data_IF_232468295308
#
_entry.id   IF_232468295308
#
_cell.length_a   1.000
_cell.length_b   1.000
_cell.length_c   1.000
_cell.angle_alpha   90.00
_cell.angle_beta   90.00
_cell.angle_gamma   90.00
#
_symmetry.space_group_name_H-M   'P 1'
#
loop_
_entity.id
_entity.type
_entity.pdbx_description
1 polymer ?
#
# COMPACT_ATOMS: atom_id res chain seq x y z
N UNK A 1 -69.93 12.09 28.36
CA UNK A 1 -68.55 11.25 29.47
C UNK A 1 -68.23 10.42 28.34
N UNK A 2 -67.00 10.50 27.66
CA UNK A 2 -66.30 8.83 27.31
C UNK A 2 -65.50 9.29 26.46
N UNK A 3 -64.31 9.84 27.01
CA UNK A 3 -63.27 10.05 26.45
C UNK A 3 -61.92 8.77 25.95
N UNK A 4 -62.08 8.63 24.44
CA UNK A 4 -61.56 7.71 24.33
C UNK A 4 -59.57 7.96 23.61
N UNK A 5 -58.85 8.12 24.47
CA UNK A 5 -57.53 8.61 24.81
C UNK A 5 -56.77 7.28 23.35
N UNK A 6 -56.53 7.89 22.50
CA UNK A 6 -56.01 7.00 21.14
C UNK A 6 -54.54 6.66 21.78
N UNK A 7 -54.04 5.96 22.07
CA UNK A 7 -52.22 5.65 22.48
C UNK A 7 -52.19 5.48 21.29
N UNK A 8 -51.00 6.46 20.90
CA UNK A 8 -49.90 6.69 19.46
C UNK A 8 -49.03 5.41 19.73
N UNK A 9 -49.16 4.50 19.75
CA UNK A 9 -47.85 3.09 19.71
C UNK A 9 -47.11 3.88 18.71
N UNK A 10 -45.88 4.40 18.81
CA UNK A 10 -44.34 4.40 18.22
C UNK A 10 -43.96 3.38 17.84
N UNK A 11 -44.50 2.85 17.23
CA UNK A 11 -43.05 1.45 17.09
C UNK A 11 -42.07 1.96 16.06
N UNK A 12 -41.08 2.37 16.89
CA UNK A 12 -40.12 2.81 16.52
C UNK A 12 -39.14 1.04 16.53
N UNK A 13 -38.78 0.82 15.24
CA UNK A 13 -38.10 -0.06 14.13
C UNK A 13 -36.41 0.44 15.02
N UNK A 14 -36.11 -0.52 15.44
CA UNK A 14 -34.51 -0.66 15.79
C UNK A 14 -34.32 -0.35 14.04
N UNK A 15 -33.72 1.43 13.73
CA UNK A 15 -32.74 0.73 12.60
C UNK A 15 -31.60 0.24 13.15
N UNK A 16 -31.33 -0.91 12.78
CA UNK A 16 -30.07 -1.61 12.32
C UNK A 16 -29.58 -0.84 11.89
N UNK A 17 -28.69 0.08 11.90
CA UNK A 17 -27.55 1.36 11.58
C UNK A 17 -26.39 -0.18 10.56
N UNK A 18 -26.88 -0.64 9.41
CA UNK A 18 -25.99 -1.54 8.74
C UNK A 18 -25.26 -0.53 7.88
N UNK A 19 -23.90 -1.32 8.12
CA UNK A 19 -22.73 -0.28 7.80
C UNK A 19 -22.84 -0.42 6.17
N UNK A 20 -22.87 0.82 5.54
CA UNK A 20 -23.45 1.02 4.38
C UNK A 20 -21.97 1.41 3.77
N UNK A 21 -21.02 0.94 2.68
CA UNK A 21 -19.74 1.13 2.19
C UNK A 21 -20.07 2.40 1.71
N UNK A 22 -18.75 3.58 1.87
CA UNK A 22 -18.42 5.06 1.54
C UNK A 22 -18.66 4.93 -0.01
N UNK A 23 -17.97 3.76 -0.45
CA UNK A 23 -17.61 4.10 -2.00
C UNK A 23 -17.86 2.40 -2.74
N UNK A 24 -19.37 2.01 -2.62
CA UNK A 24 -19.24 0.30 -3.03
C UNK A 24 -19.37 0.86 -4.50
N UNK A 25 -20.19 1.83 -5.58
CA UNK A 25 -20.33 2.23 -6.63
C UNK A 25 -19.32 2.46 -6.97
N UNK A 26 -18.09 2.32 -7.95
CA UNK A 26 -16.84 2.47 -8.55
C UNK A 26 -17.35 2.41 -10.54
N UNK A 27 -16.36 3.31 -10.72
CA UNK A 27 -15.37 3.19 -12.52
C UNK A 27 -14.85 2.06 -12.55
N UNK A 28 -14.81 1.25 -13.28
CA UNK A 28 -13.64 -0.19 -13.99
C UNK A 28 -13.02 0.77 -14.69
N UNK A 29 -11.74 0.98 -14.64
CA UNK A 29 -10.77 1.75 -15.12
C UNK A 29 -10.29 0.82 -16.02
N UNK A 30 -10.07 -0.39 -15.86
CA UNK A 30 -9.35 -1.40 -16.61
C UNK A 30 -9.99 -2.75 -16.52
N UNK A 31 -10.61 -3.99 -17.36
CA UNK A 31 -11.13 -5.02 -17.33
C UNK A 31 -10.10 -6.30 -18.25
N UNK A 32 -9.92 -6.77 -17.53
CA UNK A 32 -9.00 -8.14 -17.97
C UNK A 32 -9.72 -8.50 -19.05
N UNK A 33 -9.12 -8.92 -19.96
CA UNK A 33 -9.74 -9.85 -21.48
C UNK A 33 -9.38 -11.26 -21.30
N UNK A 34 -8.88 -11.46 -20.55
CA UNK A 34 -8.75 -13.11 -20.13
C UNK A 34 -8.32 -12.93 -18.66
N UNK A 35 -9.65 -13.01 -17.58
CA UNK A 35 -9.67 -13.15 -16.56
C UNK A 35 -8.88 -14.27 -15.59
N UNK A 36 -8.94 -15.20 -16.67
CA UNK A 36 -8.00 -16.40 -15.99
C UNK A 36 -6.57 -16.51 -16.38
N UNK A 37 -5.79 -15.50 -17.30
CA UNK A 37 -4.80 -16.04 -17.33
C UNK A 37 -3.96 -14.75 -17.29
N UNK A 38 -4.99 -13.44 -17.38
CA UNK A 38 -3.99 -12.03 -17.27
C UNK A 38 -4.51 -11.02 -16.32
N UNK A 39 -3.88 -10.41 -15.56
CA UNK A 39 -4.65 -9.76 -14.08
C UNK A 39 -3.46 -8.53 -14.06
N UNK A 40 -4.63 -7.69 -13.07
CA UNK A 40 -4.28 -6.06 -13.03
C UNK A 40 -3.35 -6.38 -11.66
N UNK A 41 -2.30 -5.03 -11.18
CA UNK A 41 -1.56 -5.01 -10.27
C UNK A 41 -1.39 -3.59 -10.40
N UNK A 42 -0.93 -3.26 -9.02
CA UNK A 42 -0.28 -2.41 -8.38
C UNK A 42 -0.77 -0.81 -9.19
N UNK A 43 -2.21 -0.75 -8.62
CA UNK A 43 -2.52 0.84 -9.32
C UNK A 43 -2.09 2.06 -8.32
N UNK A 44 -1.28 2.93 -8.83
CA UNK A 44 -0.94 4.30 -8.87
C UNK A 44 -1.96 5.20 -8.82
N UNK A 45 -2.34 6.55 -8.28
CA UNK A 45 -2.50 7.70 -8.25
C UNK A 45 -2.30 8.78 -7.54
N UNK A 46 -2.28 9.92 -8.09
CA UNK A 46 -1.87 11.41 -7.62
C UNK A 46 -2.52 12.31 -8.40
N UNK A 47 -3.14 13.55 -7.77
CA UNK A 47 -3.90 14.46 -8.59
C UNK A 47 -3.15 15.41 -9.09
N UNK A 48 -3.04 16.36 -9.96
CA UNK A 48 -1.89 17.59 -10.30
C UNK A 48 -2.39 18.62 -10.13
N UNK A 49 -1.84 19.45 -9.80
CA UNK A 49 -2.42 20.91 -9.68
C UNK A 49 -3.75 21.38 -9.94
N UNK A 50 -4.15 20.94 -11.54
CA UNK A 50 -5.34 21.17 -12.56
C UNK A 50 -6.07 20.77 -11.85
N UNK A 51 -6.52 19.75 -10.81
CA UNK A 51 -7.38 18.88 -10.79
C UNK A 51 -7.56 17.17 -11.46
N UNK A 52 -6.48 17.65 -12.68
CA UNK A 52 -6.29 16.19 -13.59
C UNK A 52 -5.88 14.87 -12.16
N UNK A 53 -6.67 14.03 -12.63
CA UNK A 53 -6.34 12.54 -11.97
C UNK A 53 -5.22 11.69 -12.94
N UNK A 54 -4.37 11.31 -12.21
CA UNK A 54 -3.21 10.62 -13.31
C UNK A 54 -3.28 8.93 -12.20
N UNK A 55 -3.34 7.90 -13.11
CA UNK A 55 -3.35 6.70 -12.54
C UNK A 55 -2.64 5.96 -13.27
N UNK A 56 -1.48 5.01 -12.30
CA UNK A 56 -0.82 4.11 -13.24
C UNK A 56 -1.57 2.44 -12.91
N UNK A 57 -0.71 1.75 -13.53
CA UNK A 57 -1.16 0.10 -12.98
C UNK A 57 -0.28 -0.88 -13.87
N UNK A 58 -0.19 -1.60 -13.21
CA UNK A 58 0.21 -3.01 -14.26
C UNK A 58 -0.58 -4.08 -15.05
N UNK A 59 -0.65 -4.56 -15.66
CA UNK A 59 -0.96 -5.28 -16.27
C UNK A 59 -0.04 -7.40 -16.70
N UNK A 60 -0.33 -8.37 -16.44
CA UNK A 60 1.08 -9.18 -16.39
C UNK A 60 0.09 -10.74 -16.01
N UNK A 61 0.30 -11.70 -17.03
CA UNK A 61 -0.19 -13.08 -16.91
C UNK A 61 0.69 -13.60 -15.82
N UNK A 62 1.35 -12.89 -14.97
CA UNK A 62 2.41 -13.41 -13.83
C UNK A 62 3.24 -14.42 -13.72
N UNK A 63 4.14 -14.17 -15.13
CA UNK A 63 4.86 -15.14 -15.58
C UNK A 63 4.86 -16.41 -16.33
N UNK A 64 3.20 -16.36 -16.31
CA UNK A 64 2.90 -17.61 -17.46
C UNK A 64 2.62 -17.36 -18.53
N UNK A 65 2.86 -18.07 -19.59
CA UNK A 65 2.61 -18.16 -20.41
C UNK A 65 1.26 -17.68 -21.50
N UNK A 66 0.86 -16.92 -22.32
CA UNK A 66 -0.95 -16.62 -22.45
C UNK A 66 -0.59 -16.86 -24.58
N UNK A 67 -1.91 -17.53 -24.71
CA UNK A 67 -1.86 -18.00 -26.07
C UNK A 67 -2.06 -16.22 -26.81
N UNK A 68 -2.09 -16.27 -28.11
CA UNK A 68 -1.35 -16.96 -29.55
C UNK A 68 -0.24 -16.93 -28.92
N UNK A 69 1.24 -15.89 -28.24
CA UNK A 69 2.44 -16.34 -28.75
C UNK A 69 2.89 -17.07 -28.02
N UNK A 70 2.65 -17.38 -26.96
CA UNK A 70 2.89 -18.61 -25.94
C UNK A 70 4.54 -18.15 -25.13
N UNK A 71 3.87 -16.77 -24.75
CA UNK A 71 5.03 -16.26 -24.02
C UNK A 71 4.26 -15.31 -22.79
N UNK A 72 5.31 -15.23 -21.58
CA UNK A 72 4.48 -14.31 -20.83
C UNK A 72 4.16 -12.97 -21.49
N UNK A 73 3.22 -12.35 -20.15
CA UNK A 73 2.61 -10.53 -20.81
C UNK A 73 3.15 -10.09 -19.28
N UNK A 74 3.32 -8.73 -19.88
CA UNK A 74 3.64 -7.22 -18.85
C UNK A 74 3.72 -6.09 -19.73
N UNK A 75 2.76 -5.36 -19.23
CA UNK A 75 2.59 -4.20 -19.71
C UNK A 75 1.89 -2.89 -18.41
N UNK A 76 2.69 -1.71 -18.36
CA UNK A 76 2.27 -1.09 -17.31
C UNK A 76 1.59 0.68 -17.97
N UNK A 77 0.50 0.84 -17.48
CA UNK A 77 -0.04 1.92 -18.13
C UNK A 77 -0.12 3.05 -17.46
N UNK A 78 -0.33 4.29 -18.14
CA UNK A 78 -0.69 5.53 -17.70
C UNK A 78 -1.97 6.03 -18.05
N UNK A 79 -3.12 6.56 -17.30
CA UNK A 79 -4.47 6.87 -17.62
C UNK A 79 -4.51 8.30 -16.76
N UNK A 80 -5.42 9.17 -17.36
CA UNK A 80 -5.55 10.66 -17.12
C UNK A 80 -7.76 10.47 -17.13
N UNK A 81 -7.95 10.93 -16.09
CA UNK A 81 -9.35 11.82 -15.94
C UNK A 81 -9.11 13.33 -15.53
N UNK A 82 -10.23 14.33 -16.22
CA UNK A 82 -10.32 15.46 -16.42
C UNK A 82 -11.65 15.50 -15.98
N UNK A 83 -12.60 14.92 -15.36
CA UNK A 83 -13.92 14.63 -15.06
C UNK A 83 -14.22 14.40 -13.87
N UNK A 84 -13.28 14.27 -12.96
CA UNK A 84 -13.05 14.29 -11.50
C UNK A 84 -13.18 12.22 -11.15
N UNK A 85 -12.78 11.64 -12.34
CA UNK A 85 -12.90 9.62 -12.42
C UNK A 85 -13.65 9.54 -12.76
N UNK A 86 -14.61 10.35 -13.83
CA UNK A 86 -15.61 9.46 -14.17
C UNK A 86 -15.46 8.65 -15.59
N UNK A 87 -14.54 9.37 -16.59
CA UNK A 87 -14.12 8.55 -17.30
C UNK A 87 -12.28 8.80 -17.17
N UNK A 88 -11.89 7.90 -18.13
CA UNK A 88 -10.41 7.62 -18.18
C UNK A 88 -9.60 7.75 -19.51
N UNK A 89 -8.93 8.55 -19.99
CA UNK A 89 -7.92 8.09 -21.13
C UNK A 89 -6.81 7.56 -21.07
N UNK A 90 -6.41 6.41 -21.70
CA UNK A 90 -5.31 5.87 -21.98
C UNK A 90 -3.90 7.07 -22.32
N UNK A 91 -3.34 7.26 -22.04
CA UNK A 91 -1.89 8.11 -22.33
C UNK A 91 -0.67 7.18 -22.93
N UNK A 92 -0.14 6.43 -22.79
CA UNK A 92 0.99 5.98 -22.86
C UNK A 92 0.90 4.55 -21.94
N UNK A 93 2.21 3.41 -22.80
CA UNK A 93 2.07 2.85 -21.92
C UNK A 93 3.53 2.68 -21.44
N UNK A 94 4.45 2.28 -20.69
CA UNK A 94 5.85 1.93 -19.84
C UNK A 94 6.62 1.06 -19.45
N UNK A 95 7.57 1.06 -19.58
CA UNK A 95 8.46 -0.34 -18.60
C UNK A 95 9.08 -0.15 -17.42
N UNK A 96 8.19 0.06 -16.75
CA UNK A 96 8.67 -0.08 -15.10
C UNK A 96 7.69 -1.15 -14.51
N UNK A 97 7.37 -1.65 -13.88
CA UNK A 97 6.80 -2.15 -12.22
C UNK A 97 6.98 -1.64 -11.36
N UNK A 98 6.01 -1.90 -10.14
CA UNK A 98 5.76 -1.34 -8.83
C UNK A 98 5.95 0.46 -8.95
N UNK A 99 5.21 0.54 -9.48
CA UNK A 99 5.41 2.50 -10.52
C UNK A 99 4.34 2.74 -9.49
N UNK A 100 4.64 4.13 -9.26
CA UNK A 100 3.72 5.37 -8.61
C UNK A 100 3.99 6.47 -9.45
N UNK A 101 2.68 7.46 -9.62
CA UNK A 101 2.38 8.57 -10.16
C UNK A 101 2.81 9.21 -8.95
N UNK A 102 3.80 10.58 -8.78
CA UNK A 102 4.07 11.87 -8.32
C UNK A 102 3.78 13.49 -8.72
N UNK A 103 3.43 13.93 -8.39
CA UNK A 103 4.41 15.51 -8.91
C UNK A 103 4.94 16.01 -7.82
N UNK A 104 6.35 16.77 -8.35
CA UNK A 104 7.30 17.50 -7.78
C UNK A 104 7.74 18.43 -8.90
N UNK A 105 7.72 19.63 -7.91
CA UNK A 105 7.83 20.85 -8.37
C UNK A 105 7.00 21.31 -9.72
N UNK A 106 7.01 21.11 -10.66
CA UNK A 106 6.33 21.77 -11.63
C UNK A 106 5.90 20.57 -12.84
N UNK A 107 6.59 19.21 -12.26
CA UNK A 107 6.66 17.81 -13.45
C UNK A 107 5.80 16.87 -12.48
N UNK A 108 5.22 16.43 -13.26
CA UNK A 108 4.93 14.93 -12.97
C UNK A 108 5.75 13.92 -12.89
N UNK A 109 6.00 12.47 -12.88
CA UNK A 109 7.20 11.89 -12.61
C UNK A 109 6.43 10.49 -11.64
N UNK A 110 6.93 8.88 -12.85
CA UNK A 110 6.34 7.81 -12.28
C UNK A 110 7.68 7.00 -12.51
N UNK A 111 8.11 7.10 -10.60
CA UNK A 111 8.79 5.99 -10.41
C UNK A 111 8.55 4.51 -9.99
N UNK A 112 9.59 4.10 -10.55
CA UNK A 112 8.95 2.12 -10.31
C UNK A 112 10.74 1.41 -10.37
N UNK A 113 10.41 0.53 -11.24
CA UNK A 113 11.64 -0.39 -11.09
C UNK A 113 11.40 -1.81 -12.47
N UNK A 114 13.16 -1.65 -13.26
CA UNK A 114 12.74 -3.10 -14.28
C UNK A 114 14.21 -3.52 -13.96
N UNK A 115 14.29 -4.51 -12.33
CA UNK A 115 15.14 -4.76 -11.77
C UNK A 115 15.55 -3.22 -11.06
N UNK A 116 16.29 -2.22 -11.52
CA UNK A 116 16.60 -1.36 -11.25
C UNK A 116 15.76 -0.08 -10.90
N UNK A 117 15.80 0.96 -9.84
CA UNK A 117 14.97 1.95 -9.58
C UNK A 117 15.36 2.89 -10.58
N UNK A 118 13.94 3.29 -11.57
CA UNK A 118 13.70 4.08 -12.31
C UNK A 118 12.86 5.22 -12.91
N UNK A 119 13.04 6.15 -13.75
CA UNK A 119 11.73 7.17 -13.38
C UNK A 119 11.43 8.03 -14.97
N UNK A 120 10.23 7.89 -15.34
CA UNK A 120 9.91 8.71 -16.14
C UNK A 120 9.19 10.20 -15.78
N UNK A 121 9.53 11.10 -17.01
CA UNK A 121 8.64 12.62 -16.46
C UNK A 121 8.25 12.91 -17.65
N UNK A 122 6.98 13.66 -17.25
CA UNK A 122 5.96 14.49 -18.01
C UNK A 122 5.65 16.02 -17.51
N UNK A 123 6.45 17.19 -18.49
CA UNK A 123 6.02 18.31 -18.12
C UNK A 123 4.69 19.04 -19.13
N UNK A 124 3.53 18.19 -19.13
CA UNK A 124 2.83 18.65 -20.30
C UNK A 124 1.57 17.89 -19.58
N UNK A 125 1.47 17.93 -18.16
CA UNK A 125 0.11 17.12 -17.61
C UNK A 125 -0.09 15.59 -18.04
N UNK A 126 1.18 14.96 -18.42
CA UNK A 126 0.81 13.29 -18.49
C UNK A 126 0.67 13.01 -19.73
N UNK A 127 0.84 14.09 -21.03
CA UNK A 127 0.44 13.67 -22.14
C UNK A 127 1.42 13.34 -22.79
N UNK A 128 2.58 13.51 -22.38
CA UNK A 128 4.11 13.18 -23.10
C UNK A 128 4.80 13.10 -22.33
N UNK A 129 5.72 11.65 -22.18
CA UNK A 129 6.91 11.19 -21.07
C UNK A 129 8.33 11.11 -21.94
N UNK A 130 9.07 10.97 -21.09
CA UNK A 130 10.58 10.98 -21.19
C UNK A 130 10.81 9.60 -21.27
N UNK A 131 12.10 9.65 -22.29
CA UNK A 131 12.61 8.04 -21.89
C UNK A 131 12.90 8.20 -20.38
N UNK A 132 13.26 6.93 -19.99
CA UNK A 132 13.30 6.26 -18.84
C UNK A 132 15.14 6.13 -18.40
N UNK A 133 15.26 7.11 -17.37
CA UNK A 133 16.37 7.28 -16.69
C UNK A 133 16.75 6.57 -15.26
N UNK A 134 17.74 5.74 -15.04
CA UNK A 134 18.02 4.93 -14.13
C UNK A 134 18.53 5.37 -13.15
N UNK A 135 18.27 5.20 -11.48
CA UNK A 135 18.66 6.16 -10.55
C UNK A 135 19.69 5.22 -9.53
N UNK A 136 20.13 4.26 -10.22
CA UNK A 136 21.15 3.43 -9.43
C UNK A 136 22.19 2.56 -10.89
N UNK A 137 23.07 1.65 -10.21
CA UNK A 137 23.61 1.22 -12.01
C UNK A 137 23.49 -0.50 -11.41
N UNK A 138 22.87 -0.84 -9.94
CA UNK A 138 23.09 -2.28 -9.82
C UNK A 138 22.30 -2.48 -9.02
N UNK A 139 21.34 -3.72 -8.36
CA UNK A 139 20.77 -4.22 -7.58
C UNK A 139 19.24 -4.55 -8.40
N UNK A 140 18.25 -5.56 -7.53
CA UNK A 140 17.07 -5.90 -7.88
C UNK A 140 16.33 -5.25 -6.23
N UNK A 141 15.52 -4.27 -7.11
CA UNK A 141 14.82 -3.77 -6.42
C UNK A 141 13.32 -4.17 -5.81
N UNK A 142 12.19 -3.98 -5.36
CA UNK A 142 11.16 -3.67 -5.08
C UNK A 142 10.39 -2.97 -4.19
N UNK A 143 8.33 -2.73 -4.81
CA UNK A 143 7.89 -2.29 -4.00
C UNK A 143 6.68 -2.19 -4.66
N UNK A 144 5.77 -1.65 -3.88
CA UNK A 144 4.32 -1.20 -4.89
C UNK A 144 4.09 0.50 -4.47
N UNK A 145 3.20 1.28 -5.29
CA UNK A 145 2.13 2.25 -5.49
C UNK A 145 2.09 3.04 -4.06
N UNK A 146 3.67 2.98 -2.97
CA UNK A 146 2.93 3.12 -1.54
C UNK A 146 3.36 4.83 -1.62
N UNK A 147 3.30 5.61 -0.53
CA UNK A 147 3.31 6.80 -0.82
C UNK A 147 4.17 7.78 -0.74
N UNK A 148 3.87 9.05 -1.01
CA UNK A 148 5.29 9.84 -1.19
C UNK A 148 5.02 10.75 -0.11
N UNK A 149 6.19 11.55 0.46
CA UNK A 149 6.29 12.65 1.13
C UNK A 149 7.00 13.52 0.92
N UNK A 150 6.64 14.60 1.82
CA UNK A 150 7.01 16.06 1.24
C UNK A 150 7.73 17.02 2.62
N UNK A 151 8.91 17.25 2.64
CA UNK A 151 9.60 17.89 3.64
C UNK A 151 10.61 18.52 3.45
N UNK A 152 10.84 20.21 3.84
CA UNK A 152 12.62 20.74 3.83
C UNK A 152 12.30 20.81 2.21
N UNK A 153 11.57 21.01 1.55
CA UNK A 153 11.68 21.36 0.10
C UNK A 153 12.04 19.70 -0.79
N UNK A 154 12.16 18.68 -0.23
CA UNK A 154 12.49 17.69 -0.89
C UNK A 154 11.46 17.02 -0.90
N UNK A 155 11.24 15.51 -1.73
CA UNK A 155 10.68 14.71 -1.61
C UNK A 155 11.39 13.08 -1.00
N UNK A 156 10.61 12.63 -0.94
CA UNK A 156 10.83 11.30 0.24
C UNK A 156 10.10 10.05 0.08
N UNK A 157 10.71 9.18 -0.82
CA UNK A 157 10.04 7.56 -1.33
C UNK A 157 11.00 6.88 -0.85
N UNK A 158 10.15 5.69 -0.60
CA UNK A 158 10.88 4.05 -0.60
C UNK A 158 11.03 3.39 -1.68
N UNK A 159 12.23 2.93 -1.71
CA UNK A 159 12.42 1.49 -2.64
C UNK A 159 13.25 0.84 -1.56
N UNK A 160 12.59 -0.91 -1.97
CA UNK A 160 13.42 -1.86 -1.49
C UNK A 160 14.27 -2.58 -2.15
N UNK A 161 15.62 -2.45 -1.51
CA UNK A 161 16.71 -3.25 -2.03
C UNK A 161 16.70 -4.58 -2.11
N UNK A 162 16.83 -5.88 -2.25
CA UNK A 162 16.81 -7.54 -2.57
C UNK A 162 18.60 -7.77 -2.07
N UNK A 163 18.65 -8.26 -1.00
CA UNK A 163 20.35 -8.42 -0.11
C UNK A 163 20.45 -9.69 -0.60
N UNK A 164 20.00 -10.91 -1.79
CA UNK A 164 19.74 -12.22 -1.97
C UNK A 164 21.00 -13.18 -1.41
N UNK A 165 22.19 -12.57 -1.07
CA UNK A 165 23.08 -13.34 -0.33
C UNK A 165 22.75 -14.58 0.96
N UNK A 166 21.52 -13.99 1.41
CA UNK A 166 20.81 -14.19 2.64
C UNK A 166 19.84 -15.92 1.95
N UNK A 167 20.26 -15.70 1.04
CA UNK A 167 20.05 -17.34 0.53
C UNK A 167 18.03 -18.09 0.76
N UNK A 168 17.29 -16.49 0.69
CA UNK A 168 16.05 -17.02 0.95
C UNK A 168 15.32 -17.75 -0.34
N UNK A 169 14.56 -18.54 0.02
CA UNK A 169 14.00 -19.35 -1.14
C UNK A 169 12.33 -19.23 -1.10
N UNK A 170 11.86 -19.19 -1.87
CA UNK A 170 10.23 -18.55 -2.56
C UNK A 170 10.14 -16.70 -2.08
N UNK A 171 9.22 -16.46 -1.70
CA UNK A 171 8.87 -15.03 -1.60
C UNK A 171 10.03 -14.26 -0.49
N UNK A 172 10.74 -13.72 -1.23
CA UNK A 172 12.00 -13.27 -0.56
C UNK A 172 11.87 -11.75 0.42
N UNK A 173 10.77 -11.90 1.29
CA UNK A 173 10.38 -10.34 1.98
C UNK A 173 11.29 -10.43 3.01
N UNK A 174 12.14 -11.75 3.40
CA UNK A 174 12.74 -11.27 4.64
C UNK A 174 14.87 -10.82 4.13
N UNK A 175 14.63 -10.31 2.82
CA UNK A 175 16.08 -10.16 2.49
C UNK A 175 16.01 -8.28 1.85
N UNK A 176 14.54 -8.00 2.50
CA UNK A 176 14.80 -6.69 1.22
C UNK A 176 14.97 -5.70 2.70
N UNK A 177 15.92 -4.73 1.92
CA UNK A 177 16.76 -3.26 2.81
C UNK A 177 15.32 -2.45 2.50
N UNK A 178 14.59 -1.57 3.12
CA UNK A 178 13.82 -0.25 2.94
C UNK A 178 15.06 0.81 3.13
N UNK A 179 14.68 1.14 1.44
CA UNK A 179 16.21 2.20 1.81
C UNK A 179 15.05 3.84 1.25
N UNK A 180 15.48 4.89 2.31
CA UNK A 180 14.78 6.06 1.83
C UNK A 180 15.48 7.02 0.59
N UNK A 181 14.44 7.62 -0.16
CA UNK A 181 15.33 7.93 -0.71
C UNK A 181 14.66 9.71 -0.83
N UNK A 182 16.06 10.61 -0.93
CA UNK A 182 15.49 11.84 -1.04
C UNK A 182 16.26 12.51 -2.17
N UNK A 183 15.40 13.45 -2.66
CA UNK A 183 15.98 14.48 -3.76
C UNK A 183 15.21 16.08 -3.64
N UNK A 184 15.74 17.01 -3.66
CA UNK A 184 14.92 18.44 -3.69
C UNK A 184 13.59 18.09 -4.93
N UNK A 185 12.80 18.83 -4.05
CA UNK A 185 11.63 18.57 -5.16
C UNK A 185 11.26 19.60 -6.15
N UNK A 186 12.17 20.62 -6.52
CA UNK A 186 12.53 21.35 -7.66
C UNK A 186 13.67 20.88 -8.60
N UNK A 187 13.99 20.05 -8.12
CA UNK A 187 15.30 19.66 -8.90
C UNK A 187 15.16 18.65 -10.14
N UNK A 188 15.68 17.97 -11.06
CA UNK A 188 15.33 17.38 -12.10
C UNK A 188 15.48 15.65 -11.37
N UNK A 189 14.34 14.77 -11.01
CA UNK A 189 14.68 14.23 -10.19
C UNK A 189 14.36 12.95 -11.35
N UNK A 190 15.06 13.00 -12.49
CA UNK A 190 15.30 12.12 -13.53
C UNK A 190 17.01 12.01 -13.51
N UNK A 191 17.53 12.78 -12.88
CA UNK A 191 19.33 12.83 -12.79
C UNK A 191 19.93 11.82 -11.31
N UNK A 192 20.29 10.82 -11.00
CA UNK A 192 20.75 10.33 -10.32
C UNK A 192 21.64 11.53 -9.12
N UNK A 193 22.32 12.42 -9.58
CA UNK A 193 23.34 13.06 -8.49
C UNK A 193 22.50 14.24 -7.60
N UNK A 194 21.22 14.01 -8.49
CA UNK A 194 19.78 14.48 -7.55
C UNK A 194 19.47 14.11 -6.44
N UNK A 195 19.81 12.76 -6.25
CA UNK A 195 18.95 11.69 -5.34
C UNK A 195 20.09 11.01 -4.28
N UNK A 196 19.81 11.02 -3.03
CA UNK A 196 20.21 10.83 -1.86
C UNK A 196 19.71 9.36 -1.15
N UNK A 197 20.55 8.14 -0.86
CA UNK A 197 20.01 7.01 -0.51
C UNK A 197 20.10 6.95 0.91
N UNK A 198 19.81 6.35 1.65
CA UNK A 198 19.98 5.64 3.03
C UNK A 198 20.43 4.56 3.30
N UNK A 199 21.26 4.51 4.16
CA UNK A 199 21.76 2.92 4.59
C UNK A 199 20.91 1.57 4.65
N UNK A 200 21.38 0.69 4.40
CA UNK A 200 20.65 -0.72 4.31
C UNK A 200 20.51 -0.84 5.62
N UNK A 201 19.22 -1.42 5.71
CA UNK A 201 18.72 -2.19 7.10
C UNK A 201 17.91 -3.41 6.52
N UNK A 202 18.67 -4.72 6.25
CA UNK A 202 17.92 -5.72 5.88
C UNK A 202 17.32 -6.53 6.99
N UNK A 203 15.84 -6.86 6.74
CA UNK A 203 14.78 -7.97 7.90
C UNK A 203 15.45 -9.10 8.59
N UNK A 204 16.57 -9.52 7.60
CA UNK A 204 17.05 -10.92 8.39
C UNK A 204 18.22 -10.80 9.11
N UNK A 205 18.85 -9.44 9.23
CA UNK A 205 19.83 -9.70 9.90
C UNK A 205 19.41 -8.69 11.44
N UNK A 206 18.16 -8.50 11.22
CA UNK A 206 17.50 -7.72 12.91
C UNK A 206 17.68 -8.83 13.78
N UNK A 207 18.51 -8.32 14.75
CA UNK A 207 19.00 -9.73 16.21
C UNK A 207 17.19 -9.81 16.42
N UNK A 208 16.27 -8.54 16.82
CA UNK A 208 14.92 -8.46 17.11
C UNK A 208 14.14 -9.45 16.19
N UNK A 209 14.25 -9.85 15.26
CA UNK A 209 13.73 -10.59 14.00
C UNK A 209 13.64 -11.70 14.11
N UNK A 210 14.72 -12.21 15.65
CA UNK A 210 15.11 -13.88 15.86
C UNK A 210 13.93 -14.23 17.08
N UNK A 211 14.10 -12.83 17.74
CA UNK A 211 13.51 -13.08 18.98
C UNK A 211 12.04 -13.55 19.09
N UNK A 212 11.44 -14.38 19.93
CA UNK A 212 10.23 -14.75 20.21
C UNK A 212 9.84 -13.75 20.84
N UNK A 213 8.39 -13.08 20.34
CA UNK A 213 7.80 -11.74 21.26
C UNK A 213 7.07 -12.44 22.18
N UNK A 214 6.71 -11.60 22.94
CA UNK A 214 5.62 -11.67 23.74
C UNK A 214 3.83 -11.69 23.20
N UNK A 215 3.56 -11.30 21.58
CA UNK A 215 2.74 -10.95 21.43
C UNK A 215 2.30 -12.21 20.14
N UNK A 216 3.23 -13.38 20.46
CA UNK A 216 3.15 -14.51 19.79
C UNK A 216 3.93 -14.52 18.00
N UNK A 217 4.56 -13.61 17.61
CA UNK A 217 5.11 -13.76 16.64
C UNK A 217 6.55 -14.54 16.37
N UNK A 218 6.43 -15.33 15.18
CA UNK A 218 5.75 -15.17 14.30
C UNK A 218 4.48 -16.01 14.84
N UNK A 219 3.46 -16.17 14.13
CA UNK A 219 2.39 -16.66 14.58
C UNK A 219 1.88 -18.05 14.26
N UNK A 220 2.51 -18.09 12.91
CA UNK A 220 2.43 -19.93 12.69
C UNK A 220 4.25 -20.12 12.50
N UNK A 221 4.04 -21.45 12.98
CA UNK A 221 6.12 -22.61 12.17
C UNK A 221 6.06 -21.39 11.07
N UNK A 222 6.85 -21.26 10.50
CA UNK A 222 8.14 -20.58 9.78
C UNK A 222 9.12 -20.70 10.20
N UNK A 223 9.92 -21.31 8.90
CA UNK A 223 11.04 -21.39 8.10
C UNK A 223 11.64 -20.16 7.90
N UNK A 224 12.85 -20.34 8.50
CA UNK A 224 13.59 -18.32 7.97
C UNK A 224 13.99 -18.30 6.65
N UNK A 225 14.31 -19.30 5.80
CA UNK A 225 14.86 -19.45 4.58
C UNK A 225 13.90 -20.17 3.46
N UNK A 226 12.66 -20.98 4.18
CA UNK A 226 11.96 -21.92 3.25
C UNK A 226 10.40 -21.03 2.98
N UNK A 227 9.91 -21.76 2.37
CA UNK A 227 8.06 -21.91 2.40
C UNK A 227 8.11 -23.07 3.25
N UNK A 228 7.26 -22.40 4.56
CA UNK A 228 6.44 -23.40 5.39
C UNK A 228 5.07 -23.69 4.73
N UNK A 229 4.22 -24.86 4.33
CA UNK A 229 3.45 -25.22 4.53
C UNK A 229 2.17 -25.31 5.60
N UNK A 230 1.01 -24.50 5.96
CA UNK A 230 0.58 -24.97 6.94
C UNK A 230 -0.64 -26.17 6.94
N UNK A 231 -0.78 -26.44 5.61
CA UNK A 231 -1.50 -27.69 5.61
C UNK A 231 -0.47 -28.75 4.30
N UNK A 232 0.09 -29.52 4.87
CA UNK A 232 0.58 -30.72 4.46
C UNK A 232 0.30 -31.34 3.33
N UNK A 233 1.03 -32.12 2.46
CA UNK A 233 2.09 -31.61 2.15
C UNK A 233 2.38 -30.93 0.82
N UNK A 234 0.69 -30.02 0.33
CA UNK A 234 0.99 -29.06 -0.55
C UNK A 234 -0.38 -28.20 -0.23
N UNK A 235 -0.05 -26.57 0.31
CA UNK A 235 -1.33 -26.22 0.28
C UNK A 235 -1.15 -24.98 1.96
N UNK A 236 -1.63 -23.85 1.62
CA UNK A 236 -1.25 -22.36 2.47
C UNK A 236 -0.07 -22.15 2.87
N UNK A 237 1.09 -21.69 2.23
CA UNK A 237 2.54 -22.12 2.54
C UNK A 237 2.40 -20.46 2.25
N UNK A 238 3.11 -20.26 3.64
CA UNK A 238 3.82 -19.18 4.57
C UNK A 238 5.15 -19.25 4.27
N UNK A 239 5.48 -17.60 3.30
CA UNK A 239 7.06 -16.94 3.52
C UNK A 239 7.87 -17.01 4.44
N UNK A 240 8.66 -16.94 4.85
CA UNK A 240 9.85 -16.42 5.75
C UNK A 240 9.42 -15.14 6.16
N UNK A 241 9.31 -14.79 7.77
CA UNK A 241 9.35 -13.51 8.30
C UNK A 241 9.67 -12.57 7.46
N UNK A 242 9.40 -11.29 7.33
CA UNK A 242 9.75 -10.11 6.48
C UNK A 242 8.72 -9.08 6.17
N UNK A 243 9.18 -8.12 5.70
CA UNK A 243 8.66 -6.52 5.71
C UNK A 243 8.83 -6.62 4.34
N UNK A 244 7.67 -5.46 4.06
CA UNK A 244 7.80 -5.06 2.33
C UNK A 244 7.09 -4.06 2.33
N UNK A 245 6.90 -3.23 1.50
CA UNK A 245 5.66 -2.19 0.64
C UNK A 245 5.83 -0.71 2.09
N UNK A 246 6.66 -0.75 2.33
CA UNK A 246 7.11 0.79 3.21
C UNK A 246 6.43 2.12 2.68
N UNK A 247 5.72 2.72 3.27
CA UNK A 247 5.06 3.71 3.64
C UNK A 247 6.13 4.94 4.35
N UNK A 248 6.60 6.20 3.80
CA UNK A 248 6.77 7.29 4.51
C UNK A 248 6.51 8.23 5.19
N UNK A 249 6.67 8.35 6.84
CA UNK A 249 5.99 8.79 7.75
C UNK A 249 6.54 9.92 8.70
N UNK A 250 6.81 11.13 9.16
CA UNK A 250 7.01 12.04 9.46
C UNK A 250 6.36 12.78 10.35
N UNK A 251 6.67 12.58 12.18
CA UNK A 251 6.02 13.06 12.98
C UNK A 251 6.55 14.93 13.02
N UNK A 252 5.51 15.91 12.72
CA UNK A 252 5.59 17.15 12.95
C UNK A 252 4.98 17.69 14.14
N UNK A 253 3.99 17.18 15.00
CA UNK A 253 3.61 17.52 16.48
C UNK A 253 4.46 17.49 17.35
N UNK A 254 4.74 18.69 17.59
CA UNK A 254 5.97 18.91 18.85
C UNK A 254 5.54 18.16 19.99
N UNK A 255 4.30 17.46 20.12
CA UNK A 255 3.79 16.94 21.80
C UNK A 255 3.77 15.28 21.44
N UNK A 256 4.37 14.57 20.10
CA UNK A 256 4.48 13.40 19.86
C UNK A 256 5.92 12.79 19.88
N UNK A 257 5.88 11.54 20.68
CA UNK A 257 7.15 11.16 21.10
C UNK A 257 8.06 10.78 20.30
N UNK A 258 7.66 10.55 19.02
CA UNK A 258 8.94 10.39 18.24
C UNK A 258 9.19 11.66 17.28
N UNK A 259 8.50 12.71 18.05
CA UNK A 259 8.97 14.21 17.30
C UNK A 259 10.31 14.70 17.11
N UNK A 260 10.86 14.81 16.35
CA UNK A 260 12.35 15.18 15.76
C UNK A 260 12.33 16.77 15.41
N UNK A 261 12.51 18.01 16.41
CA UNK A 261 12.13 19.11 16.59
C UNK A 261 13.19 19.54 15.30
N UNK A 262 14.30 19.02 14.31
CA UNK A 262 14.89 19.33 14.04
C UNK A 262 14.42 18.84 12.48
N UNK A 263 13.38 18.28 12.41
CA UNK A 263 12.51 17.60 11.55
C UNK A 263 13.73 16.49 10.18
N UNK A 264 14.54 16.10 10.81
CA UNK A 264 15.91 14.97 10.53
C UNK A 264 15.13 13.42 10.27
N UNK A 265 14.09 12.64 11.36
CA UNK A 265 13.58 12.15 11.62
C UNK A 265 12.80 11.41 10.44
N UNK A 266 12.66 10.14 9.78
CA UNK A 266 11.34 9.87 9.10
C UNK A 266 11.54 8.32 9.99
N UNK A 267 10.36 7.96 9.92
CA UNK A 267 9.92 6.79 9.79
C UNK A 267 9.41 5.75 8.68
N UNK A 268 9.52 4.45 8.80
CA UNK A 268 8.96 4.15 7.88
C UNK A 268 8.28 2.72 8.42
N UNK A 269 7.26 3.17 7.67
CA UNK A 269 5.68 1.94 8.23
C UNK A 269 5.78 0.52 6.48
N UNK A 270 5.80 -0.31 7.48
CA UNK A 270 6.12 -1.16 6.34
C UNK A 270 4.88 -2.54 6.38
N UNK A 271 4.38 -2.96 5.41
CA UNK A 271 3.50 -4.54 5.42
C UNK A 271 4.14 -5.90 6.69
N UNK A 272 3.65 -5.83 7.20
CA UNK A 272 4.56 -7.47 7.95
C UNK A 272 4.12 -8.62 7.69
N UNK A 273 4.98 -9.62 6.98
CA UNK A 273 4.71 -10.54 7.06
C UNK A 273 5.14 -11.92 7.94
N UNK A 274 3.92 -11.86 8.77
CA UNK A 274 4.16 -12.63 10.17
C UNK A 274 3.03 -13.82 10.40
N UNK A 275 1.71 -13.55 10.16
CA UNK A 275 0.78 -14.56 9.73
C UNK A 275 0.04 -14.30 11.05
N UNK A 276 0.34 -12.95 11.89
CA UNK A 276 -0.37 -12.05 12.23
C UNK A 276 -1.66 -11.27 11.37
N UNK A 277 -2.77 -10.21 12.12
CA UNK A 277 -3.59 -9.80 11.72
C UNK A 277 -3.09 -8.22 12.13
N UNK A 278 -3.19 -7.12 11.50
CA UNK A 278 -3.50 -5.70 12.27
C UNK A 278 -2.03 -5.00 13.37
N UNK A 279 -1.04 -5.71 12.59
CA UNK A 279 0.34 -5.19 12.73
C UNK A 279 1.48 -4.50 11.36
N UNK A 280 2.28 -3.70 11.54
CA UNK A 280 2.82 -3.61 10.45
C UNK A 280 4.50 -3.55 11.38
N UNK A 281 5.52 -3.50 10.27
CA UNK A 281 7.03 -3.66 10.74
C UNK A 281 7.42 -2.12 11.03
N UNK A 282 7.97 -1.63 11.34
CA UNK A 282 8.77 -0.31 11.45
C UNK A 282 10.42 -0.18 11.55
N UNK A 283 10.43 0.79 11.28
CA UNK A 283 12.06 1.23 10.91
C UNK A 283 11.94 2.75 11.13
N UNK A 284 13.41 3.22 11.09
CA UNK A 284 13.19 5.09 10.86
C UNK A 284 14.48 5.14 10.14
N UNK A 285 14.76 6.38 9.82
CA UNK A 285 15.90 6.87 8.53
C UNK A 285 16.07 8.31 9.62
N UNK A 286 17.35 8.78 9.79
CA UNK A 286 18.00 9.55 10.31
C UNK A 286 18.62 10.76 9.44
N UNK A 287 18.19 11.96 9.13
CA UNK A 287 19.11 12.74 8.40
C UNK A 287 20.57 12.82 9.14
N UNK A 288 21.89 12.79 8.90
CA UNK A 288 22.89 13.56 9.46
C UNK A 288 23.18 14.83 8.64
N UNK A 289 24.40 15.90 9.76
CA UNK A 289 24.82 16.65 9.26
C UNK A 289 25.52 16.76 7.70
N UNK A 290 26.33 16.09 7.66
CA UNK A 290 26.66 15.90 6.42
C UNK A 290 26.01 15.25 5.05
N UNK A 291 24.88 14.95 5.61
CA UNK A 291 23.81 14.78 4.06
C UNK A 291 23.28 13.45 3.86
N UNK A 292 23.85 12.43 4.64
CA UNK A 292 23.70 11.18 4.54
C UNK A 292 22.74 10.81 5.25
N UNK A 293 22.15 9.81 5.16
CA UNK A 293 20.83 9.12 5.78
C UNK A 293 20.88 7.52 6.43
N UNK A 294 20.84 7.42 7.88
CA UNK A 294 21.01 5.93 8.63
C UNK A 294 19.89 5.54 8.64
N UNK A 295 19.48 4.02 8.04
CA UNK A 295 18.59 3.91 8.61
C UNK A 295 18.52 2.61 9.94
N UNK A 296 17.64 2.78 10.50
CA UNK A 296 18.02 1.95 12.54
C UNK A 296 16.08 1.45 12.85
N UNK A 297 16.42 0.40 13.48
CA UNK A 297 15.44 0.82 14.50
C UNK A 297 14.07 1.50 15.27
N UNK A 298 13.43 2.05 15.25
CA UNK A 298 12.86 2.77 16.26
C UNK A 298 12.92 2.60 18.06
N UNK A 299 12.61 3.20 18.65
CA UNK A 299 12.98 2.51 20.56
C UNK A 299 11.62 3.18 20.82
N UNK A 300 11.08 2.46 21.77
CA UNK A 300 10.58 2.87 22.58
C UNK A 300 11.02 3.66 23.70
N UNK A 301 9.95 4.50 24.63
CA UNK A 301 10.29 5.55 25.38
C UNK A 301 11.61 4.88 26.68
N UNK A 302 11.29 3.50 26.64
CA UNK A 302 12.00 2.59 27.62
C UNK A 302 13.21 2.29 26.96
N UNK A 303 13.53 2.63 25.58
CA UNK A 303 14.66 2.01 25.58
C UNK A 303 14.62 0.94 24.93
N UNK A 304 13.36 0.16 24.50
CA UNK A 304 13.11 -1.21 23.60
C UNK A 304 13.24 -1.04 22.79
N UNK A 305 14.18 -1.65 21.54
CA UNK A 305 13.38 -1.60 19.80
C UNK A 305 12.47 -1.74 19.80
N UNK A 306 11.78 -1.37 18.66
CA UNK A 306 9.95 -1.57 18.18
C UNK A 306 10.23 -2.00 16.76
N UNK A 307 10.21 -3.68 16.30
CA UNK A 307 10.46 -3.53 15.26
C UNK A 307 8.87 -3.79 14.77
N UNK A 308 7.76 -4.19 15.09
CA UNK A 308 6.78 -3.87 14.94
C UNK A 308 5.53 -3.53 16.17
N UNK A 309 4.41 -2.36 15.48
CA UNK A 309 4.03 -1.98 15.77
C UNK A 309 1.77 -1.77 15.18
N UNK A 310 1.19 -1.95 16.26
CA UNK A 310 -0.08 -2.05 15.80
C UNK A 310 -0.62 -0.88 14.94
N UNK A 311 -1.26 -1.84 13.63
CA UNK A 311 -1.38 -1.27 12.48
C UNK A 311 -2.76 -1.82 11.45
N UNK A 312 -4.13 -1.16 11.82
CA UNK A 312 -5.16 -2.10 10.62
C UNK A 312 -5.47 -2.67 10.02
N UNK A 313 -5.22 -3.81 9.43
CA UNK A 313 -4.40 -4.33 8.20
C UNK A 313 -3.03 -4.41 7.61
N UNK A 314 -2.25 -4.15 8.52
CA UNK A 314 -0.61 -3.95 8.37
C UNK A 314 -0.30 -5.04 7.94
N UNK A 315 -0.95 -6.23 8.22
CA UNK A 315 -0.22 -7.98 7.29
C UNK A 315 -0.20 -7.99 5.51
N UNK A 316 -0.79 -6.65 5.20
CA UNK A 316 -1.55 -6.62 4.00
C UNK A 316 -1.03 -5.15 3.14
N UNK A 317 -0.63 -5.07 1.56
CA UNK A 317 -0.60 -3.96 1.44
C UNK A 317 -1.76 -2.53 2.13
N UNK A 318 -1.09 -1.15 2.37
CA UNK A 318 -1.70 -0.72 2.44
C UNK A 318 -1.26 0.83 2.23
N UNK A 319 -1.81 2.06 2.52
CA UNK A 319 -1.29 3.43 1.79
C UNK A 319 -1.64 4.05 3.34
N UNK A 320 -0.59 5.23 3.20
CA UNK A 320 -0.88 6.32 4.34
C UNK A 320 -0.64 7.77 3.62
N UNK A 321 -1.61 8.48 3.83
CA UNK A 321 -1.71 10.09 3.48
C UNK A 321 -1.28 10.89 4.88
N UNK A 322 -1.10 11.94 5.02
CA UNK A 322 -1.15 12.70 5.76
C UNK A 322 -1.82 14.14 4.81
N UNK A 323 -3.03 14.82 6.42
CA UNK A 323 -4.56 15.64 5.97
C UNK A 323 -3.64 16.47 6.28
N UNK A 324 -2.84 17.66 5.65
CA UNK A 324 -2.55 19.07 6.01
C UNK A 324 -3.51 20.37 6.42
N UNK A 325 -5.07 19.34 6.49
CA UNK A 325 -5.84 20.71 6.96
C UNK A 325 -6.15 20.29 8.17
N UNK A 326 -6.44 18.84 8.39
CA UNK A 326 -7.13 18.36 10.05
C UNK A 326 -5.86 17.84 10.41
N UNK A 327 -4.58 18.01 10.00
CA UNK A 327 -3.23 17.13 10.67
C UNK A 327 -3.37 15.76 11.48
N UNK A 328 -4.15 15.05 10.45
CA UNK A 328 -4.12 13.61 10.40
C UNK A 328 -4.11 12.57 9.42
N UNK A 329 -3.49 11.37 9.93
CA UNK A 329 -2.84 10.40 9.12
C UNK A 329 -4.46 9.48 8.19
N UNK A 330 -4.22 9.28 7.28
CA UNK A 330 -5.14 8.47 6.38
C UNK A 330 -4.80 6.90 6.33
N UNK A 331 -5.40 6.22 6.82
CA UNK A 331 -5.07 4.68 6.64
C UNK A 331 -6.01 3.77 5.92
N UNK A 332 -5.08 3.53 4.34
CA UNK A 332 -5.82 2.99 3.85
C UNK A 332 -6.00 1.69 3.72
N UNK A 333 -6.78 0.46 3.86
CA UNK A 333 -5.90 -0.92 4.20
C UNK A 333 -6.92 -2.27 4.21
N UNK A 334 -6.77 -3.60 3.81
CA UNK A 334 -7.57 -4.41 3.95
C UNK A 334 -8.17 -4.68 5.21
N UNK A 335 -9.26 -4.84 5.64
CA UNK A 335 -9.88 -5.42 7.06
C UNK A 335 -10.06 -6.92 6.74
N UNK A 336 -9.40 -7.67 8.16
CA UNK A 336 -9.32 -9.49 7.69
C UNK A 336 -10.49 -9.17 8.95
N UNK A 337 -11.76 -10.14 9.02
CA UNK A 337 -12.78 -11.06 9.63
C UNK A 337 -12.58 -12.39 10.32
N UNK A 338 -11.20 -13.09 10.03
CA UNK A 338 -11.86 -14.23 10.01
C UNK A 338 -9.78 -14.39 10.10
N UNK A 339 -9.17 -14.53 11.32
CA UNK A 339 -7.41 -14.68 10.33
C UNK A 339 -7.43 -15.92 11.77
N UNK A 340 -8.25 -16.17 12.66
CA UNK A 340 -8.43 -17.44 13.89
C UNK A 340 -8.60 -18.93 13.08
N UNK A 341 -9.54 -18.86 11.73
CA UNK A 341 -9.73 -20.29 11.12
C UNK A 341 -8.35 -20.85 11.07
N UNK A 342 -8.98 -22.05 11.39
CA UNK A 342 -7.83 -23.18 11.25
C UNK A 342 -7.12 -23.31 9.50
N UNK A 343 -6.24 -23.24 9.23
CA UNK A 343 -5.93 -23.47 7.88
C UNK A 343 -7.02 -24.64 6.94
N UNK A 344 -6.62 -25.72 7.38
CA UNK A 344 -7.36 -26.31 6.43
C UNK A 344 -8.78 -26.27 6.76
N UNK A 345 -9.38 -25.61 7.27
CA UNK A 345 -11.21 -25.07 7.28
C UNK A 345 -11.00 -23.82 6.63
N UNK A 346 -10.42 -23.37 5.60
CA UNK A 346 -10.23 -22.43 5.07
C UNK A 346 -11.08 -22.69 3.56
N UNK A 347 -12.04 -21.67 3.48
CA UNK A 347 -12.87 -21.78 2.31
C UNK A 347 -11.73 -21.66 0.77
N UNK A 348 -12.24 -22.35 -0.01
CA UNK A 348 -11.16 -22.68 -1.57
C UNK A 348 -11.21 -21.18 -1.52
N UNK A 349 -12.03 -19.94 -1.75
CA UNK A 349 -11.68 -18.81 -2.52
C UNK A 349 -11.18 -17.91 -1.69
N UNK A 350 -11.03 -18.58 -0.50
CA UNK A 350 -9.45 -17.60 0.54
C UNK A 350 -8.30 -17.64 -0.13
N UNK A 351 -7.50 -16.89 -0.21
CA UNK A 351 -6.59 -17.10 -0.36
C UNK A 351 -5.03 -17.14 0.33
N UNK A 352 -3.86 -17.83 -0.19
CA UNK A 352 -2.25 -17.41 1.15
C UNK A 352 -2.87 -18.10 2.10
N UNK A 353 -2.79 -17.27 3.10
CA UNK A 353 -2.70 -18.08 4.72
C UNK A 353 -4.46 -17.18 5.54
N UNK A 354 -4.28 -17.31 6.68
CA UNK A 354 -5.37 -16.98 7.14
C UNK A 354 -5.66 -15.45 7.42
N UNK A 355 -4.55 -14.78 7.87
CA UNK A 355 -4.00 -13.47 7.90
C UNK A 355 -3.96 -12.53 5.94
N UNK A 356 -4.44 -13.38 5.05
CA UNK A 356 -4.49 -13.03 3.97
C UNK A 356 -5.42 -12.35 3.44
N UNK A 357 -6.77 -12.10 4.26
CA UNK A 357 -7.73 -11.38 3.59
C UNK A 357 -8.09 -10.03 2.69
N UNK A 358 -8.70 -10.06 1.43
CA UNK A 358 -8.49 -9.10 0.66
C UNK A 358 -9.75 -8.84 -0.01
N UNK A 359 -10.88 -8.76 0.76
CA UNK A 359 -11.89 -8.37 0.17
C UNK A 359 -12.98 -7.07 0.45
N UNK A 360 -12.84 -6.63 1.81
CA UNK A 360 -12.91 -5.54 2.17
C UNK A 360 -11.86 -4.54 2.44
N UNK A 361 -12.58 -3.38 2.23
CA UNK A 361 -10.89 -2.13 1.66
C UNK A 361 -12.15 -1.42 2.81
N UNK A 362 -11.03 -0.69 3.65
CA UNK A 362 -11.73 -0.12 5.00
C UNK A 362 -10.73 1.55 5.56
N UNK A 363 -10.87 2.48 5.84
CA UNK A 363 -10.68 4.05 5.82
C UNK A 363 -10.60 3.97 7.74
N UNK A 364 -9.35 3.92 7.81
CA UNK A 364 -9.16 5.09 9.58
C UNK A 364 -8.26 6.21 9.54
N UNK A 365 -8.41 7.14 10.22
CA UNK A 365 -7.81 7.96 10.82
C UNK A 365 -6.89 8.00 12.22
N UNK A 366 -5.66 8.80 12.27
CA UNK A 366 -5.48 8.70 13.37
C UNK A 366 -4.55 10.18 13.20
N UNK A 367 -4.33 10.51 15.05
CA UNK A 367 -3.66 11.73 15.17
C UNK A 367 -1.92 11.42 15.20
N UNK A 368 -1.32 9.73 15.66
CA UNK A 368 -0.26 9.55 16.10
C UNK A 368 0.55 8.35 15.14
N UNK A 369 -0.17 7.96 14.50
CA UNK A 369 -0.02 6.70 13.39
C UNK A 369 -0.03 5.26 14.53
N UNK A 370 -0.49 5.19 15.73
CA UNK A 370 -0.30 4.33 16.84
C UNK A 370 -2.39 3.81 16.95
N UNK A 371 -2.80 5.17 17.62
CA UNK A 371 -4.30 5.04 17.81
C UNK A 371 -4.78 5.13 16.56
N UNK A 372 -5.49 4.05 15.89
CA UNK A 372 -6.37 4.42 14.97
C UNK A 372 -7.96 4.43 15.22
N UNK A 373 -8.72 5.45 14.65
CA UNK A 373 -9.99 5.28 14.69
C UNK A 373 -10.64 4.81 13.25
N UNK A 374 -11.43 3.80 13.06
CA UNK A 374 -12.20 3.28 12.23
C UNK A 374 -13.33 4.87 11.43
N UNK A 375 -12.75 4.87 10.13
CA UNK A 375 -13.53 6.10 9.88
C UNK A 375 -14.47 5.45 9.10
N UNK A 376 -14.80 3.66 8.36
CA UNK A 376 -15.45 3.13 7.38
C UNK A 376 -15.17 2.26 6.64
N UNK A 377 -16.55 1.41 6.37
CA UNK A 377 -15.75 0.75 5.43
C UNK A 377 -15.84 1.52 4.01
N UNK A 378 -14.53 1.12 3.13
CA UNK A 378 -14.91 1.97 1.51
C UNK A 378 -15.63 1.01 0.37
N UNK A 379 -15.22 0.03 0.69
CA UNK A 379 -15.94 -0.64 -0.71
C UNK A 379 -15.89 -2.51 -0.12
N UNK A 380 -16.85 -3.59 -0.46
CA UNK A 380 -16.53 -5.11 -0.18
C UNK A 380 -16.84 -5.81 -1.68
N UNK A 381 -16.14 -6.59 -1.59
CA UNK A 381 -16.72 -7.88 -2.51
C UNK A 381 -18.00 -8.53 -2.21
N UNK A 382 -18.42 -9.31 -2.89
CA UNK A 382 -19.41 -10.31 -2.25
C UNK A 382 -18.91 -11.70 -1.81
N UNK A 383 -17.71 -12.19 -2.66
CA UNK A 383 -17.44 -13.38 -1.85
C UNK A 383 -15.28 -12.77 -1.58
N UNK A 384 -14.83 -13.73 -0.43
CA UNK A 384 -13.27 -13.61 -0.44
C UNK A 384 -12.88 -13.17 -1.54
N UNK A 385 -13.26 -14.10 -3.10
CA UNK A 385 -12.23 -14.12 -4.33
C UNK A 385 -12.16 -13.01 -5.12
N UNK A 386 -13.51 -12.22 -4.97
CA UNK A 386 -13.66 -10.72 -5.05
C UNK A 386 -12.98 -9.06 -4.57
N UNK A 387 -11.46 -9.30 -4.76
CA UNK A 387 -10.67 -8.28 -3.64
C UNK A 387 -11.22 -6.99 -3.87
N UNK A 388 -10.74 -6.44 -3.50
CA UNK A 388 -10.91 -4.56 -2.83
C UNK A 388 -9.05 -4.53 -2.21
N UNK A 389 -7.90 -4.63 -2.96
CA UNK A 389 -6.80 -4.53 -2.18
C UNK A 389 -5.88 -3.58 -2.77
N UNK A 390 -4.47 -3.31 -2.27
CA UNK A 390 -3.74 -3.36 -3.06
C UNK A 390 -3.74 -1.95 -3.83
N UNK A 391 -4.63 -0.88 -2.28
CA UNK A 391 -4.85 0.40 -3.24
C UNK A 391 -4.52 1.25 -2.80
N UNK A 392 -4.32 2.70 -3.91
CA UNK A 392 -3.40 3.80 -3.49
C UNK A 392 -4.80 5.13 -3.33
N UNK A 393 -4.47 5.77 -2.44
CA UNK A 393 -5.22 7.26 -2.69
C UNK A 393 -4.69 8.53 -2.91
N UNK A 394 -5.60 9.73 -3.42
CA UNK A 394 -5.07 11.03 -2.82
C UNK A 394 -6.29 11.60 -2.99
N UNK A 395 -5.83 12.82 -1.75
CA UNK A 395 -6.76 13.59 -1.69
C UNK A 395 -7.16 14.83 -3.15
N UNK A 396 -8.50 14.93 -3.30
CA UNK A 396 -9.29 15.93 -4.63
C UNK A 396 -10.11 17.00 -3.24
N UNK A 397 -9.54 18.02 -3.45
CA UNK A 397 -10.40 18.90 -2.37
C UNK A 397 -10.19 18.23 -1.16
N UNK A 398 -11.98 18.03 -1.16
CA UNK A 398 -12.98 17.66 0.14
C UNK A 398 -13.08 15.84 0.07
N UNK A 399 -12.80 15.24 -1.10
CA UNK A 399 -12.89 14.12 -1.39
C UNK A 399 -11.63 13.14 -1.51
N UNK A 400 -11.79 11.91 -1.31
CA UNK A 400 -10.76 10.85 -1.19
C UNK A 400 -10.67 9.81 -2.05
N UNK A 401 -10.02 10.25 -3.43
CA UNK A 401 -10.22 9.32 -4.53
C UNK A 401 -9.26 7.78 -3.99
N UNK A 402 -9.74 7.31 -4.97
CA UNK A 402 -8.92 6.05 -4.52
C UNK A 402 -9.24 4.61 -5.39
N UNK A 403 -8.00 4.23 -5.90
CA UNK A 403 -7.64 3.66 -6.99
C UNK A 403 -7.40 1.87 -6.41
N UNK A 404 -8.00 0.68 -6.58
CA UNK A 404 -7.83 -0.49 -6.19
C UNK A 404 -7.85 -1.75 -7.46
N UNK A 405 -7.00 -2.66 -7.16
CA UNK A 405 -7.09 -3.99 -7.75
C UNK A 405 -8.17 -4.59 -7.28
N UNK A 406 -9.16 -5.58 -8.12
CA UNK A 406 -10.28 -5.68 -7.92
C UNK A 406 -10.47 -6.47 -8.45
N UNK A 407 -11.55 -7.66 -7.56
CA UNK A 407 -11.85 -8.62 -8.63
C UNK A 407 -13.44 -8.81 -8.83
N UNK A 408 -13.92 -9.19 -9.87
CA UNK A 408 -15.19 -9.87 -9.83
C UNK A 408 -15.38 -11.23 -9.56
N UNK A 409 -16.67 -11.86 -10.26
CA UNK A 409 -17.20 -13.01 -9.95
C UNK A 409 -16.00 -13.78 -10.92
N UNK A 410 -15.41 -13.32 -12.09
CA UNK A 410 -14.75 -14.06 -13.15
C UNK A 410 -13.29 -13.91 -12.96
N UNK A 411 -12.62 -13.58 -11.29
CA UNK A 411 -11.83 -13.13 -11.13
C UNK A 411 -10.61 -14.43 -10.98
N UNK A 412 -9.44 -15.03 -10.90
CA UNK A 412 -8.62 -15.85 -10.99
C UNK A 412 -8.30 -16.17 -9.69
N UNK A 413 -8.63 -15.72 -8.61
CA UNK A 413 -8.04 -15.53 -6.84
C UNK A 413 -8.48 -14.12 -6.82
N UNK A 414 -8.74 -14.32 -5.00
CA UNK A 414 -8.36 -12.81 -4.25
C UNK A 414 -7.09 -12.34 -4.05
N UNK A 415 -6.12 -13.21 -4.54
CA UNK A 415 -4.92 -12.38 -5.11
C UNK A 415 -4.93 -11.75 -6.19
N UNK A 416 -4.95 -12.41 -7.60
CA UNK A 416 -4.94 -12.39 -9.05
C UNK A 416 -6.44 -11.82 -9.34
N UNK A 417 -6.73 -10.50 -9.23
CA UNK A 417 -7.71 -9.61 -9.65
C UNK A 417 -7.71 -9.61 -10.95
N UNK A 418 -9.31 -9.14 -12.06
CA UNK A 418 -9.64 -9.15 -12.77
C UNK A 418 -9.68 -7.60 -13.26
N UNK A 419 -9.84 -6.54 -12.23
CA UNK A 419 -10.19 -5.52 -12.66
C UNK A 419 -9.81 -4.35 -11.56
N UNK A 420 -9.20 -3.08 -12.30
CA UNK A 420 -9.08 -2.36 -11.89
C UNK A 420 -9.71 -1.14 -11.78
N UNK A 421 -10.12 -0.89 -10.01
CA UNK A 421 -11.41 0.07 -10.03
C UNK A 421 -11.01 1.55 -9.13
N UNK A 422 -11.69 2.54 -9.63
CA UNK A 422 -11.84 3.77 -8.84
C UNK A 422 -12.81 3.82 -8.25
N UNK A 423 -12.83 4.69 -7.29
CA UNK A 423 -13.47 4.80 -5.99
C UNK A 423 -13.67 6.14 -5.18
N UNK A 424 -14.55 7.07 -5.06
CA UNK A 424 -14.53 8.63 -4.66
C UNK A 424 -15.52 8.25 -2.73
N UNK A 425 -14.56 9.01 -1.89
CA UNK A 425 -15.28 9.01 -0.65
C UNK A 425 -15.46 10.42 -0.93
N UNK A 426 -17.14 10.87 -0.56
CA UNK A 426 -17.13 12.09 -0.62
C UNK A 426 -16.86 12.70 0.95
N UNK A 427 -16.25 14.11 0.91
CA UNK A 427 -16.17 14.68 2.22
C UNK A 427 -15.27 13.97 3.52
N UNK A 428 -14.36 12.86 3.06
CA UNK A 428 -14.04 12.04 4.00
C UNK A 428 -13.34 12.53 5.53
N UNK A 429 -13.38 13.93 5.51
CA UNK A 429 -12.99 14.76 6.49
C UNK A 429 -14.02 14.82 7.35
N UNK A 430 -15.52 14.83 7.22
CA UNK A 430 -16.70 14.83 7.82
C UNK A 430 -16.71 13.51 8.86
N UNK A 431 -15.64 12.23 8.01
CA UNK A 431 -15.96 10.98 8.93
C UNK A 431 -15.02 11.10 10.25
N UNK A 432 -14.40 12.07 10.69
CA UNK A 432 -13.90 12.62 12.10
C UNK A 432 -14.80 12.92 12.90
N UNK A 433 -14.46 11.80 14.46
CA UNK A 433 -15.28 12.22 15.27
C UNK A 433 -14.78 12.65 16.85
#
# INVERSE_FOLDING_TARGET
MKSTILALLIAGTPLFAQIRPLAQEHVTIWESPDPARIYGYTPGICRLPSGRLVVTHEISSASKPVPPEGKAFHESRILTSDDGGKTWTHRANFDLSFARPFVAGKSLYILGRDKQVAVIRSDDEGVTWSERSFLNDTGIWHQSACNVHFAKGNVYLVMEKHAPKRGIQGWQVADLAPVLMRAKADSDLTRRENWTFSSELVFEDIPEARLPNAFGLPFHPMDRKKVTFLVPPKGRGTAPLGWLETNVVQFTDPTHLWHDPQGKTFHLWMRANTGMTNYAAMAQVRENDDGSMTTSLVKSPAGTPMLFVPCPGGQMRFHVLWDDQTKLFWLLSSQTTDSMIRPDAMPKDRWGTPDNERHRLVLHFSKNMIDWCFAGLVTKGETPKESRHYASMCIDGDDLCIVSRSGNAKAHSAHNGNLITFHRVHRFRALIY
#
